data_IF_639076631158
#
_entry.id   IF_639076631158
#
_cell.length_a   1.000
_cell.length_b   1.000
_cell.length_c   1.000
_cell.angle_alpha   90.00
_cell.angle_beta   90.00
_cell.angle_gamma   90.00
#
_symmetry.space_group_name_H-M   'P 1'
#
loop_
_entity.id
_entity.type
_entity.pdbx_description
1 polymer ?
#
# COMPACT_ATOMS: atom_id res chain seq x y z
N UNK A 1 -20.58 -27.13 13.31
CA UNK A 1 -19.84 -26.22 12.63
C UNK A 1 -19.65 -26.87 11.05
N UNK A 2 -19.94 -26.01 10.27
CA UNK A 2 -19.02 -26.64 9.28
C UNK A 2 -17.51 -26.70 9.39
N UNK A 3 -17.20 -27.93 8.98
CA UNK A 3 -14.94 -27.98 9.08
C UNK A 3 -14.77 -26.91 7.75
N UNK A 4 -13.61 -26.38 7.78
CA UNK A 4 -13.22 -25.90 6.75
C UNK A 4 -13.19 -26.82 5.08
N UNK A 5 -13.13 -26.55 3.79
CA UNK A 5 -12.93 -27.29 2.69
C UNK A 5 -11.37 -27.71 2.83
N UNK A 6 -10.62 -28.97 3.18
CA UNK A 6 -9.06 -29.09 3.18
C UNK A 6 -8.53 -28.36 1.78
N UNK A 7 -8.64 -28.03 0.71
CA UNK A 7 -8.33 -27.78 -0.35
C UNK A 7 -8.00 -26.08 -0.26
N UNK A 8 -9.18 -25.03 0.83
CA UNK A 8 -8.49 -23.58 0.96
C UNK A 8 -7.54 -24.28 1.98
N UNK A 9 -7.62 -24.98 3.27
CA UNK A 9 -6.38 -25.07 4.65
C UNK A 9 -5.22 -25.22 3.52
N UNK A 10 -5.01 -26.42 2.70
CA UNK A 10 -3.91 -26.45 2.08
C UNK A 10 -3.39 -25.14 1.53
N UNK A 11 -4.23 -24.30 0.34
CA UNK A 11 -3.54 -23.37 -0.50
C UNK A 11 -3.53 -22.42 1.06
N UNK A 12 -4.53 -22.03 1.77
CA UNK A 12 -3.97 -21.12 2.71
C UNK A 12 -2.24 -21.11 3.49
N UNK A 13 -2.32 -22.87 4.11
CA UNK A 13 -0.95 -22.48 4.28
C UNK A 13 0.40 -22.72 3.69
N UNK A 14 0.57 -23.43 2.35
CA UNK A 14 0.97 -22.81 1.62
C UNK A 14 1.12 -21.66 1.00
N UNK A 15 0.09 -20.38 1.12
CA UNK A 15 0.62 -18.97 0.93
C UNK A 15 1.15 -18.07 2.00
N UNK A 16 0.30 -18.35 3.10
CA UNK A 16 1.17 -18.31 4.48
C UNK A 16 2.53 -18.65 4.68
N UNK A 17 3.27 -19.67 4.27
CA UNK A 17 4.84 -20.31 4.48
C UNK A 17 5.44 -19.42 2.94
N UNK A 18 5.07 -18.68 1.99
CA UNK A 18 5.56 -18.28 0.98
C UNK A 18 5.50 -16.42 0.92
N UNK A 19 4.89 -16.20 2.09
CA UNK A 19 4.36 -14.39 2.58
C UNK A 19 5.63 -13.99 2.46
N UNK A 20 6.04 -13.01 1.72
CA UNK A 20 7.41 -12.27 1.74
C UNK A 20 7.22 -11.67 2.97
N UNK A 21 8.82 -10.94 4.11
CA UNK A 21 8.56 -10.48 5.09
C UNK A 21 8.04 -8.91 5.35
N UNK A 22 8.15 -8.56 3.99
CA UNK A 22 7.60 -7.35 3.54
C UNK A 22 6.28 -7.24 2.85
N UNK A 23 5.45 -8.17 2.99
CA UNK A 23 4.03 -7.96 2.06
C UNK A 23 3.12 -7.47 3.26
N UNK A 24 2.37 -6.69 2.99
CA UNK A 24 1.68 -5.73 3.14
C UNK A 24 2.10 -4.31 3.71
N UNK A 25 2.42 -4.00 5.01
CA UNK A 25 2.36 -3.19 5.87
C UNK A 25 4.30 -3.25 5.94
N UNK A 26 4.84 -2.37 6.11
CA UNK A 26 6.49 -1.87 6.51
C UNK A 26 6.44 -1.37 6.88
N UNK A 27 7.87 -1.00 7.92
CA UNK A 27 8.03 -0.09 8.57
C UNK A 27 8.67 1.41 7.63
N UNK A 28 9.44 2.24 8.53
CA UNK A 28 9.45 3.31 8.08
C UNK A 28 11.38 3.23 7.79
N UNK A 29 12.01 2.11 8.32
CA UNK A 29 13.34 1.31 8.06
C UNK A 29 13.36 1.36 6.67
N UNK A 30 12.26 0.51 6.47
CA UNK A 30 12.30 -0.54 5.20
C UNK A 30 11.81 0.18 4.14
N UNK A 31 10.68 1.07 4.35
CA UNK A 31 10.59 2.19 3.28
C UNK A 31 11.69 2.97 2.86
N UNK A 32 12.52 3.29 3.87
CA UNK A 32 13.60 4.46 3.36
C UNK A 32 14.81 4.06 2.18
N UNK A 33 14.56 2.47 2.86
CA UNK A 33 15.92 1.41 1.99
C UNK A 33 15.39 1.59 0.71
N UNK A 34 13.34 1.13 0.46
CA UNK A 34 12.82 1.14 -0.34
C UNK A 34 13.20 2.44 -1.86
N UNK A 35 12.88 3.10 -1.23
CA UNK A 35 12.83 4.72 -1.65
C UNK A 35 14.59 5.37 -2.22
N UNK A 36 15.57 4.55 -1.57
CA UNK A 36 16.66 4.48 -2.04
C UNK A 36 17.67 3.59 -3.31
N UNK A 37 16.56 2.81 -3.17
CA UNK A 37 17.10 1.11 -4.06
C UNK A 37 15.99 1.39 -5.71
N UNK A 38 15.22 2.06 -5.43
CA UNK A 38 14.02 1.52 -6.13
C UNK A 38 13.57 2.93 -6.77
N UNK A 39 14.01 3.78 -7.96
CA UNK A 39 14.06 5.07 -8.19
C UNK A 39 12.23 5.42 -8.95
N UNK A 40 12.23 4.65 -9.31
CA UNK A 40 10.83 4.23 -10.07
C UNK A 40 9.15 3.59 -9.27
N UNK A 41 9.68 3.77 -7.37
CA UNK A 41 9.11 3.57 -7.17
C UNK A 41 7.63 4.77 -6.85
N UNK A 42 6.85 4.44 -6.85
CA UNK A 42 5.78 5.46 -6.61
C UNK A 42 5.49 5.56 -4.87
N UNK A 43 5.43 6.93 -4.63
CA UNK A 43 4.90 7.24 -2.96
C UNK A 43 3.37 7.56 -3.25
N UNK A 44 2.90 7.25 -2.29
CA UNK A 44 1.12 7.98 -2.40
C UNK A 44 0.69 8.50 -1.00
N UNK A 45 0.81 9.90 -0.61
CA UNK A 45 0.18 10.21 0.65
C UNK A 45 -1.34 10.30 0.35
N UNK A 46 -2.21 9.55 1.50
CA UNK A 46 -3.69 9.34 1.30
C UNK A 46 -3.84 10.38 2.35
N UNK A 47 -3.16 11.32 2.97
CA UNK A 47 -3.77 12.45 4.12
C UNK A 47 -4.84 13.42 3.36
N UNK A 48 -5.47 13.95 3.85
CA UNK A 48 -6.42 15.29 3.53
C UNK A 48 -5.05 16.64 2.93
N UNK A 49 -5.54 17.16 2.43
CA UNK A 49 -4.74 18.17 2.01
C UNK A 49 -4.35 19.78 2.75
N UNK A 50 -5.65 19.45 3.80
CA UNK A 50 -4.97 20.73 5.48
C UNK A 50 -3.82 19.67 5.90
N UNK A 51 -3.65 18.52 5.95
CA UNK A 51 -2.22 17.80 6.74
C UNK A 51 -0.67 17.67 6.26
N UNK A 52 -1.45 17.70 4.47
CA UNK A 52 0.07 18.06 4.04
C UNK A 52 -0.17 19.62 3.78
N UNK A 53 -0.68 20.76 3.50
CA UNK A 53 -0.31 21.92 3.72
C UNK A 53 0.11 22.59 5.22
N UNK A 54 -0.17 21.70 6.40
CA UNK A 54 0.73 21.87 7.40
C UNK A 54 2.15 21.65 7.93
N UNK A 55 1.99 19.82 7.28
CA UNK A 55 3.34 19.34 7.56
C UNK A 55 4.15 19.22 6.10
N UNK A 56 3.79 19.43 5.18
CA UNK A 56 4.51 18.98 4.00
C UNK A 56 3.94 17.54 3.64
N UNK A 57 4.96 17.46 2.20
CA UNK A 57 4.88 15.63 1.92
C UNK A 57 6.50 14.87 1.98
N UNK A 58 6.36 13.82 1.68
CA UNK A 58 7.55 12.83 1.52
C UNK A 58 7.91 13.56 -0.01
N UNK A 59 9.47 14.20 -0.32
CA UNK A 59 9.36 14.50 -1.47
C UNK A 59 9.23 13.50 -2.49
N UNK A 60 8.64 14.13 -4.31
CA UNK A 60 8.50 13.35 -4.81
C UNK A 60 6.96 12.56 -4.47
N UNK A 61 6.16 12.16 -3.48
CA UNK A 61 4.82 11.87 -3.12
C UNK A 61 4.01 12.54 -4.23
N UNK A 62 3.06 11.44 -4.82
CA UNK A 62 1.54 12.26 -5.03
C UNK A 62 0.85 12.14 -3.73
N UNK A 63 -0.23 13.08 -3.33
CA UNK A 63 -0.89 13.32 -2.60
C UNK A 63 -2.43 13.32 -3.29
N UNK A 64 -3.15 11.71 -3.04
CA UNK A 64 -4.49 11.64 -2.95
C UNK A 64 -5.20 11.29 -2.10
N UNK A 65 -6.17 12.19 -0.95
CA UNK A 65 -6.56 12.06 -0.47
C UNK A 65 -7.22 10.45 -0.18
N UNK A 66 -7.66 10.17 0.97
CA UNK A 66 -8.60 8.69 1.05
C UNK A 66 -10.13 8.34 1.02
N UNK A 67 -10.69 10.07 1.11
CA UNK A 67 -11.70 10.08 0.57
C UNK A 67 -12.04 10.41 -1.07
N UNK A 68 -11.13 10.90 -1.42
CA UNK A 68 -10.92 11.29 -3.05
C UNK A 68 -10.36 10.09 -3.75
N UNK A 69 -9.66 8.87 -3.22
CA UNK A 69 -9.02 7.81 -3.33
C UNK A 69 -9.51 7.45 -4.85
N UNK A 70 -10.60 6.23 -4.68
CA UNK A 70 -11.39 6.10 -6.18
C UNK A 70 -11.76 6.66 -7.52
N UNK A 71 -12.14 7.81 -7.00
CA UNK A 71 -12.87 9.17 -7.72
C UNK A 71 -11.36 9.70 -8.83
N UNK A 72 -10.59 9.87 -8.05
CA UNK A 72 -8.89 9.62 -8.53
C UNK A 72 -8.51 9.00 -9.24
N UNK A 73 -9.21 7.65 -9.23
CA UNK A 73 -8.31 6.35 -9.53
C UNK A 73 -7.75 6.80 -10.90
N UNK A 74 -8.35 7.88 -12.20
CA UNK A 74 -7.34 8.31 -13.39
C UNK A 74 -5.60 8.88 -13.12
N UNK A 75 -5.13 8.86 -11.70
CA UNK A 75 -3.86 9.28 -11.91
C UNK A 75 -3.35 8.40 -10.58
N UNK A 76 -4.01 7.25 -10.34
CA UNK A 76 -2.97 5.77 -10.07
C UNK A 76 -2.25 5.67 -11.08
N UNK A 77 -1.06 4.56 -11.36
CA UNK A 77 -0.21 3.88 -11.97
C UNK A 77 -1.21 2.89 -12.88
N UNK A 78 -1.10 3.92 -14.40
CA UNK A 78 -1.27 2.61 -15.47
C UNK A 78 -1.08 0.95 -15.25
N UNK A 79 0.02 0.72 -15.16
CA UNK A 79 0.56 -0.78 -14.95
C UNK A 79 0.59 -1.26 -13.23
N UNK A 80 0.10 -2.23 -13.25
CA UNK A 80 -0.66 -2.81 -11.88
C UNK A 80 0.11 -4.08 -11.43
N UNK A 81 1.85 -4.20 -12.11
CA UNK A 81 2.84 -4.23 -11.58
C UNK A 81 3.93 -3.53 -11.23
N UNK A 82 3.44 -2.06 -10.87
CA UNK A 82 3.97 -0.67 -10.20
C UNK A 82 4.66 -0.81 -8.77
N UNK A 83 5.58 -0.76 -8.14
CA UNK A 83 6.06 -0.78 -6.76
C UNK A 83 5.54 0.34 -6.30
N UNK A 84 4.85 0.74 -5.41
CA UNK A 84 3.59 1.85 -4.96
C UNK A 84 4.09 1.37 -3.01
N UNK A 85 4.43 2.58 -2.54
CA UNK A 85 4.42 2.75 -0.94
C UNK A 85 3.23 3.98 -0.73
N UNK A 86 2.49 2.94 0.02
CA UNK A 86 1.22 4.51 0.58
C UNK A 86 1.26 4.35 2.26
N UNK A 87 1.47 5.71 2.50
CA UNK A 87 1.52 6.50 3.85
C UNK A 87 0.46 7.56 3.54
N UNK A 88 0.35 7.33 5.38
CA UNK A 88 -0.62 8.36 5.85
C UNK A 88 0.14 8.47 7.21
N UNK A 89 -0.89 9.51 7.92
CA UNK A 89 -0.16 9.75 9.35
C UNK A 89 0.15 8.71 10.63
N UNK A 90 -0.10 7.51 10.47
CA UNK A 90 -0.34 6.46 11.06
C UNK A 90 -0.69 5.13 10.73
N UNK A 91 -0.48 4.88 9.76
CA UNK A 91 -1.08 3.50 9.45
C UNK A 91 -2.65 3.05 8.90
N UNK A 92 -3.29 3.70 9.37
CA UNK A 92 -4.93 3.28 9.21
C UNK A 92 -5.35 3.64 7.81
N UNK A 93 -5.14 5.28 7.52
CA UNK A 93 -5.50 5.19 6.01
C UNK A 93 -4.79 4.50 4.85
N UNK A 94 -3.60 4.41 4.81
CA UNK A 94 -2.49 3.66 4.29
C UNK A 94 -3.21 2.39 3.41
N UNK A 95 -3.36 1.60 4.98
CA UNK A 95 -3.91 0.30 4.87
C UNK A 95 -5.22 -0.19 4.08
N UNK A 96 -6.11 0.91 4.26
CA UNK A 96 -7.49 1.27 3.54
C UNK A 96 -7.19 1.50 2.29
N UNK A 97 -6.83 2.28 1.61
CA UNK A 97 -5.96 2.55 0.80
C UNK A 97 -5.23 1.14 -0.77
N UNK A 98 -4.05 0.67 0.30
CA UNK A 98 -3.98 -0.33 -0.33
C UNK A 98 -4.62 -1.44 -0.83
N UNK A 99 -5.43 -2.08 0.59
CA UNK A 99 -6.58 -3.20 0.09
C UNK A 99 -7.36 -2.39 -0.82
N UNK A 100 -8.17 -1.57 -0.85
CA UNK A 100 -8.68 -0.48 -2.65
C UNK A 100 -7.38 -1.27 -3.62
N UNK A 101 -6.17 -0.94 -3.69
CA UNK A 101 -5.38 -1.12 -4.86
C UNK A 101 -5.34 -2.57 -5.02
N UNK A 102 -5.06 -3.44 -4.18
CA UNK A 102 -5.58 -4.33 -4.34
C UNK A 102 -6.64 -4.94 -4.93
N UNK A 103 -7.66 -4.72 -4.51
CA UNK A 103 -9.09 -4.93 -5.19
C UNK A 103 -9.23 -4.82 -6.78
N UNK A 104 -8.18 -3.97 -6.92
CA UNK A 104 -8.11 -3.34 -8.32
C UNK A 104 -6.79 -3.97 -9.04
N UNK A 105 -6.87 -4.80 -8.55
CA UNK A 105 -5.48 -5.73 -9.51
C UNK A 105 -4.44 -5.46 -9.10
N UNK A 106 -3.32 -4.54 -8.21
CA UNK A 106 -2.27 -4.19 -8.01
C UNK A 106 -1.61 -5.06 -7.28
N UNK A 107 -0.53 -5.64 -7.43
CA UNK A 107 0.35 -6.32 -6.93
C UNK A 107 1.48 -6.53 -5.90
N UNK A 108 2.01 -5.26 -5.70
CA UNK A 108 3.65 -4.49 -5.06
C UNK A 108 2.45 -3.42 -4.99
N UNK A 109 1.70 -2.97 -3.84
CA UNK A 109 0.88 -1.82 -3.15
C UNK A 109 1.71 -2.40 -1.87
N UNK A 110 2.16 -1.64 -1.14
CA UNK A 110 2.60 -1.36 0.62
C UNK A 110 1.94 -0.38 1.15
N UNK A 111 1.41 -0.61 3.00
CA UNK A 111 1.64 0.12 3.69
C UNK A 111 2.53 0.29 4.15
N UNK A 112 3.19 2.27 4.56
CA UNK A 112 3.52 2.20 5.45
C UNK A 112 2.88 2.78 6.75
N UNK A 113 3.73 2.15 7.91
CA UNK A 113 2.97 2.06 9.19
C UNK A 113 4.76 2.64 10.61
N UNK A 114 3.89 3.60 10.84
CA UNK A 114 4.84 4.35 12.18
C UNK A 114 4.09 4.44 13.07
#
# INVERSE_FOLDING_TARGET
>A
MASPDPAMLTLIDETLSNIPEDWGMITVDTANKELIMNPDLILIDVRRAEEVQKTGIITGALNIPLEEFIARKTEWPADKATKIVIYCSGGHRSTIAMTILWSYGYRDVRSLIS
#
